data_IF_971287693326
#
_entry.id   IF_971287693326
#
_cell.length_a   1.000
_cell.length_b   1.000
_cell.length_c   1.000
_cell.angle_alpha   90.00
_cell.angle_beta   90.00
_cell.angle_gamma   90.00
#
_symmetry.space_group_name_H-M   'P 1'
#
loop_
_entity.id
_entity.type
_entity.pdbx_description
1 polymer ?
#
# COMPACT_ATOMS: atom_id res chain seq x y z
N UNK A 1 33.11 13.06 -14.96
CA UNK A 1 32.64 14.58 -14.30
C UNK A 1 34.49 14.15 -13.04
N UNK A 2 34.87 15.47 -13.55
CA UNK A 2 36.06 15.72 -12.86
C UNK A 2 35.56 15.88 -10.79
N UNK A 3 34.81 15.34 -10.18
CA UNK A 3 34.63 15.45 -9.05
C UNK A 3 35.41 14.14 -7.88
N UNK A 4 35.87 14.55 -6.84
CA UNK A 4 36.34 13.46 -6.07
C UNK A 4 35.47 12.42 -5.51
N UNK A 5 36.53 11.58 -5.34
CA UNK A 5 35.98 10.14 -4.81
C UNK A 5 34.87 9.97 -3.81
N UNK A 6 35.46 11.13 -2.60
CA UNK A 6 34.67 11.52 -1.27
C UNK A 6 33.45 11.55 -1.62
N UNK A 7 33.56 12.66 -2.93
CA UNK A 7 32.28 13.61 -3.00
C UNK A 7 31.40 12.10 -3.72
N UNK A 8 31.92 11.84 -4.63
CA UNK A 8 31.32 10.59 -5.67
C UNK A 8 30.32 9.52 -4.90
N UNK A 9 30.95 9.13 -3.81
CA UNK A 9 30.55 8.06 -2.14
C UNK A 9 29.31 9.05 -1.91
N UNK A 10 29.71 10.05 -1.35
CA UNK A 10 28.47 10.74 -0.91
C UNK A 10 27.04 10.88 -1.67
N UNK A 11 27.30 10.82 -2.86
CA UNK A 11 25.84 11.34 -3.45
C UNK A 11 25.32 9.98 -4.06
N UNK A 12 26.25 8.65 -4.61
CA UNK A 12 25.81 7.39 -5.13
C UNK A 12 24.39 7.33 -4.86
N UNK A 13 24.12 7.55 -3.65
CA UNK A 13 23.30 6.59 -3.08
C UNK A 13 21.75 7.43 -2.53
N UNK A 14 21.61 9.11 -3.12
CA UNK A 14 20.98 10.16 -3.22
C UNK A 14 19.57 9.15 -3.39
N UNK A 15 18.32 9.74 -2.81
CA UNK A 15 17.35 9.50 -3.71
C UNK A 15 17.03 10.34 -4.81
N UNK A 16 17.68 10.86 -5.02
CA UNK A 16 17.41 11.76 -6.73
C UNK A 16 18.17 11.14 -7.84
N UNK A 17 19.13 10.05 -7.24
CA UNK A 17 20.23 9.91 -8.15
C UNK A 17 19.91 8.55 -8.37
N UNK A 18 18.61 7.79 -7.61
CA UNK A 18 18.28 6.49 -8.12
C UNK A 18 17.15 6.32 -8.87
N UNK A 19 16.75 5.39 -9.77
CA UNK A 19 15.59 5.36 -10.60
C UNK A 19 14.97 3.57 -10.72
N UNK A 20 13.71 3.93 -10.74
CA UNK A 20 13.46 2.26 -11.54
C UNK A 20 13.82 2.34 -12.57
N UNK A 21 14.00 0.95 -12.84
CA UNK A 21 14.32 0.18 -14.03
C UNK A 21 13.92 -0.89 -14.29
N UNK A 22 13.82 -1.55 -15.17
CA UNK A 22 13.36 -2.68 -15.76
C UNK A 22 14.33 -3.76 -15.23
N UNK A 23 15.06 -5.31 -14.83
CA UNK A 23 15.64 -6.11 -14.39
C UNK A 23 16.67 -5.79 -15.72
N UNK A 24 16.09 -6.23 -17.04
CA UNK A 24 16.83 -6.02 -18.27
C UNK A 24 17.60 -4.62 -18.27
N UNK A 25 16.88 -3.96 -18.21
CA UNK A 25 17.10 -2.68 -18.55
C UNK A 25 18.63 -2.37 -17.54
N UNK A 26 18.23 -2.18 -16.10
CA UNK A 26 19.52 -1.79 -15.28
C UNK A 26 20.49 -2.94 -15.67
N UNK A 27 20.61 -4.08 -15.81
CA UNK A 27 21.89 -5.05 -16.32
C UNK A 27 22.25 -4.10 -17.57
N UNK A 28 22.17 -4.01 -18.33
CA UNK A 28 22.15 -3.02 -19.63
C UNK A 28 22.77 -1.91 -19.11
N UNK A 29 22.16 -1.05 -18.75
CA UNK A 29 22.86 0.56 -18.10
C UNK A 29 24.05 -0.16 -17.32
N UNK A 30 23.94 -0.64 -16.48
CA UNK A 30 25.42 -0.48 -15.59
C UNK A 30 26.07 0.64 -15.12
N UNK A 31 26.95 0.45 -14.82
CA UNK A 31 27.90 2.08 -13.70
C UNK A 31 28.14 3.18 -15.55
N UNK A 32 27.58 2.99 -16.12
CA UNK A 32 27.79 4.07 -17.59
C UNK A 32 27.77 5.05 -17.28
N UNK A 33 27.62 6.45 -18.08
CA UNK A 33 27.58 7.26 -18.27
C UNK A 33 25.90 7.80 -18.79
N UNK A 34 25.69 9.21 -18.03
CA UNK A 34 24.57 9.49 -18.18
C UNK A 34 23.86 9.15 -19.65
N UNK A 35 24.63 9.86 -20.87
CA UNK A 35 24.05 9.47 -21.92
C UNK A 35 23.89 8.12 -22.50
N UNK A 36 25.09 7.38 -22.16
CA UNK A 36 24.50 6.09 -22.35
C UNK A 36 23.01 5.68 -21.82
N UNK A 37 22.96 6.10 -20.40
CA UNK A 37 22.16 5.44 -19.75
C UNK A 37 20.55 6.13 -20.19
N UNK A 38 20.61 7.02 -20.31
CA UNK A 38 19.25 8.06 -21.35
C UNK A 38 18.65 7.60 -22.30
N UNK A 39 19.68 7.07 -23.19
CA UNK A 39 19.66 6.49 -24.76
C UNK A 39 18.61 4.91 -24.00
N UNK A 40 18.78 4.28 -23.19
CA UNK A 40 18.15 2.88 -23.08
C UNK A 40 16.84 3.32 -22.25
N UNK A 41 16.49 4.06 -21.44
CA UNK A 41 15.78 4.82 -21.18
C UNK A 41 14.65 5.22 -22.32
N UNK A 42 14.97 5.73 -23.36
CA UNK A 42 14.48 6.74 -24.46
C UNK A 42 13.94 5.81 -25.13
N UNK A 43 14.62 4.32 -25.61
CA UNK A 43 14.22 2.80 -26.00
C UNK A 43 13.60 2.35 -25.78
N UNK A 44 13.24 2.15 -24.36
CA UNK A 44 12.45 1.18 -23.95
C UNK A 44 11.36 1.79 -23.05
N UNK A 45 11.35 2.83 -22.39
CA UNK A 45 9.84 3.59 -22.27
C UNK A 45 9.37 3.06 -21.05
N UNK A 46 9.85 2.37 -20.18
CA UNK A 46 9.27 1.06 -19.68
C UNK A 46 8.01 1.95 -18.77
N UNK A 47 9.01 2.95 -17.54
CA UNK A 47 8.45 3.30 -16.99
C UNK A 47 8.24 4.92 -17.35
N UNK A 48 7.09 5.63 -17.28
CA UNK A 48 6.78 6.73 -18.02
C UNK A 48 7.57 7.99 -16.57
N UNK A 49 7.44 7.90 -15.45
CA UNK A 49 8.33 8.36 -14.39
C UNK A 49 10.26 8.84 -15.18
N UNK A 50 10.49 7.74 -15.56
CA UNK A 50 11.79 8.02 -16.43
C UNK A 50 11.35 9.07 -17.41
N UNK A 51 10.45 9.13 -18.04
CA UNK A 51 10.27 10.52 -19.37
C UNK A 51 11.25 11.56 -19.36
N UNK A 52 10.56 11.73 -17.89
CA UNK A 52 10.63 13.61 -16.89
C UNK A 52 12.58 13.37 -17.37
N UNK A 53 13.34 12.64 -17.14
CA UNK A 53 14.81 12.27 -16.44
C UNK A 53 15.00 12.24 -17.91
N UNK A 54 14.58 11.87 -19.24
CA UNK A 54 15.36 12.26 -20.78
C UNK A 54 15.46 13.30 -21.32
N UNK A 55 14.15 14.29 -20.27
CA UNK A 55 14.78 15.86 -21.04
C UNK A 55 15.79 16.89 -19.98
N UNK A 56 16.53 16.10 -19.48
CA UNK A 56 17.67 16.47 -18.58
C UNK A 56 19.15 16.23 -19.52
N UNK A 57 19.62 17.31 -19.75
CA UNK A 57 21.13 17.06 -21.11
C UNK A 57 22.07 16.72 -19.82
N UNK A 58 22.22 16.94 -18.48
CA UNK A 58 23.28 16.85 -17.76
C UNK A 58 22.93 16.37 -16.65
N UNK A 59 23.67 15.50 -16.31
CA UNK A 59 23.46 14.54 -14.50
C UNK A 59 24.21 15.45 -13.83
N UNK A 60 23.98 16.27 -13.39
CA UNK A 60 25.30 17.15 -12.40
C UNK A 60 23.86 16.71 -10.76
N UNK A 61 25.45 17.30 -9.59
CA UNK A 61 24.71 17.31 -8.25
C UNK A 61 23.59 18.12 -7.89
N UNK A 62 23.57 19.33 -8.84
CA UNK A 62 22.22 20.04 -8.49
C UNK A 62 21.41 19.40 -8.82
N UNK A 63 21.26 18.50 -10.28
CA UNK A 63 19.94 18.00 -10.72
C UNK A 63 19.63 16.70 -9.90
N UNK A 64 20.37 16.33 -9.39
CA UNK A 64 20.62 14.94 -7.97
C UNK A 64 19.53 15.48 -7.07
N UNK A 65 20.03 16.91 -6.36
CA UNK A 65 19.62 17.35 -5.77
C UNK A 65 18.14 18.19 -5.91
N UNK A 66 17.75 18.85 -6.54
CA UNK A 66 16.20 19.55 -7.18
C UNK A 66 15.47 17.98 -7.52
N UNK A 67 15.65 16.51 -7.60
CA UNK A 67 15.38 15.62 -8.11
C UNK A 67 14.40 15.07 -6.66
N UNK A 68 16.02 15.26 -5.68
CA UNK A 68 16.10 14.64 -4.28
C UNK A 68 14.39 14.93 -3.55
N UNK A 69 14.48 16.74 -3.79
CA UNK A 69 13.29 17.97 -3.20
C UNK A 69 12.46 17.25 -3.60
N UNK A 70 12.21 17.42 -4.98
CA UNK A 70 10.73 17.06 -6.00
C UNK A 70 10.26 15.73 -5.58
N UNK A 71 10.82 14.77 -5.14
CA UNK A 71 10.37 13.58 -5.20
C UNK A 71 10.29 13.74 -3.42
N UNK A 72 10.88 14.27 -2.13
CA UNK A 72 10.32 14.18 -0.78
C UNK A 72 9.09 15.38 -0.79
N UNK A 73 9.01 16.13 -1.73
CA UNK A 73 7.26 16.57 -1.85
C UNK A 73 5.74 15.83 -2.43
N UNK A 74 6.41 14.94 -2.99
CA UNK A 74 5.87 14.20 -3.61
C UNK A 74 5.25 12.89 -2.97
N UNK A 75 6.41 12.57 -1.73
CA UNK A 75 6.19 11.18 -1.34
C UNK A 75 4.99 11.80 -0.19
N UNK A 76 5.42 13.11 0.42
CA UNK A 76 4.87 14.08 1.41
C UNK A 76 2.77 14.11 1.23
N UNK A 77 3.07 14.61 0.12
CA UNK A 77 1.74 14.24 -0.82
C UNK A 77 0.65 12.91 -0.77
N UNK A 78 1.59 12.29 -1.61
CA UNK A 78 0.59 10.60 -1.38
C UNK A 78 0.46 10.45 -0.03
N UNK A 79 1.76 10.19 0.64
CA UNK A 79 1.50 9.72 1.81
C UNK A 79 1.88 10.88 2.74
N UNK A 80 0.39 11.81 2.77
CA UNK A 80 0.74 13.11 3.78
C UNK A 80 0.54 12.14 5.63
N UNK A 81 1.59 12.45 6.34
CA UNK A 81 1.96 12.42 7.72
C UNK A 81 0.82 13.16 8.54
N UNK A 82 -0.21 12.33 8.83
CA UNK A 82 -1.23 12.68 9.54
C UNK A 82 -0.16 12.61 11.33
N UNK A 83 0.67 13.45 11.35
CA UNK A 83 1.37 13.82 12.71
C UNK A 83 0.04 13.27 13.93
N UNK A 84 0.33 12.36 14.42
CA UNK A 84 -0.65 11.67 15.42
C UNK A 84 -1.09 12.97 16.48
N UNK A 85 -2.35 12.98 15.89
CA UNK A 85 -2.72 14.36 16.96
C UNK A 85 -3.27 13.57 18.34
N UNK A 86 -2.26 14.07 19.01
CA UNK A 86 -2.43 13.30 20.26
C UNK A 86 -3.86 13.78 20.74
N UNK A 87 -4.62 13.64 19.90
CA UNK A 87 -6.11 13.44 20.94
C UNK A 87 -6.53 12.16 20.55
N UNK A 88 -6.35 11.17 20.54
CA UNK A 88 -7.06 9.86 20.79
C UNK A 88 -7.41 9.21 19.07
N UNK A 89 -6.56 8.54 18.73
CA UNK A 89 -6.69 7.90 17.40
C UNK A 89 -8.39 7.40 17.28
N UNK A 90 -9.08 7.94 16.62
CA UNK A 90 -10.57 7.55 17.10
C UNK A 90 -10.86 6.55 16.16
N UNK A 91 -10.72 5.59 17.18
CA UNK A 91 -10.80 4.22 16.32
C UNK A 91 -12.52 3.58 16.88
N UNK A 92 -13.28 3.16 15.91
CA UNK A 92 -14.65 2.48 16.14
C UNK A 92 -14.24 1.17 16.27
N UNK A 93 -14.41 -0.01 16.86
CA UNK A 93 -14.56 -1.29 17.18
C UNK A 93 -15.78 -1.79 16.08
N UNK A 94 -14.90 -2.95 15.25
CA UNK A 94 -16.05 -2.91 14.00
C UNK A 94 -15.49 -5.03 13.92
N UNK A 95 -17.08 -5.61 13.67
CA UNK A 95 -17.36 -6.59 13.48
C UNK A 95 -17.60 -7.10 12.30
N UNK A 96 -17.38 -8.05 11.92
CA UNK A 96 -18.10 -9.32 10.59
C UNK A 96 -18.35 -10.46 11.46
N UNK A 97 -19.50 -10.74 11.25
CA UNK A 97 -20.26 -11.51 11.72
C UNK A 97 -20.77 -12.65 10.75
N UNK A 98 -20.65 -13.59 10.45
CA UNK A 98 -21.54 -14.80 9.08
C UNK A 98 -21.80 -15.67 9.88
N UNK A 99 -22.64 -16.65 9.36
CA UNK A 99 -22.80 -18.25 9.96
C UNK A 99 -21.90 -18.60 9.81
N UNK A 100 -20.55 -18.74 9.71
CA UNK A 100 -19.50 -19.52 9.77
C UNK A 100 -17.91 -18.54 9.69
N UNK A 101 -18.32 -17.42 10.00
CA UNK A 101 -17.03 -16.33 10.18
C UNK A 101 -17.28 -15.33 10.86
N UNK A 102 -16.10 -15.35 12.10
CA UNK A 102 -16.22 -14.67 12.92
C UNK A 102 -14.59 -13.62 12.71
N UNK A 103 -15.06 -12.20 12.75
CA UNK A 103 -14.20 -10.95 12.68
C UNK A 103 -14.58 -10.11 13.46
N UNK A 104 -13.35 -9.72 14.01
CA UNK A 104 -13.18 -8.16 14.64
C UNK A 104 -11.91 -7.36 14.31
N UNK A 105 -11.98 -5.97 14.43
CA UNK A 105 -10.79 -5.15 13.95
C UNK A 105 -11.58 -3.73 14.69
N UNK A 106 -10.84 -2.82 14.16
CA UNK A 106 -10.87 -0.89 14.11
C UNK A 106 -10.75 -0.38 13.01
N UNK A 107 -12.24 0.36 12.44
CA UNK A 107 -11.90 1.25 11.83
C UNK A 107 -11.41 2.47 12.32
N UNK A 108 -9.74 2.48 11.58
CA UNK A 108 -9.46 4.51 12.19
C UNK A 108 -10.45 5.12 11.32
N UNK A 109 -10.85 6.21 12.47
CA UNK A 109 -11.83 7.46 11.49
C UNK A 109 -10.79 8.68 11.21
N UNK A 110 -9.97 8.43 11.17
CA UNK A 110 -8.84 9.71 10.61
C UNK A 110 -8.64 9.27 9.71
N UNK A 111 -7.94 7.77 8.40
CA UNK A 111 -7.37 7.82 8.02
C UNK A 111 -8.08 6.86 6.92
N UNK A 112 -9.39 6.09 7.63
CA UNK A 112 -10.22 5.10 6.68
C UNK A 112 -9.45 3.75 6.94
N UNK A 113 -8.55 3.66 7.20
CA UNK A 113 -7.61 2.11 7.29
C UNK A 113 -8.41 1.09 8.69
N UNK A 114 -8.55 -0.17 8.39
CA UNK A 114 -8.98 -1.25 8.96
C UNK A 114 -8.14 -1.86 9.23
N UNK A 115 -7.89 -2.18 10.73
CA UNK A 115 -7.07 -2.83 11.27
C UNK A 115 -7.52 -4.54 12.08
N UNK A 116 -7.58 -5.54 11.35
CA UNK A 116 -8.21 -6.87 11.86
C UNK A 116 -7.15 -7.14 13.14
N UNK A 117 -7.81 -7.56 14.09
CA UNK A 117 -7.38 -8.74 14.93
C UNK A 117 -7.04 -9.65 14.62
N UNK A 118 -6.04 -10.10 15.29
CA UNK A 118 -5.45 -12.09 15.19
C UNK A 118 -6.44 -12.34 16.54
N UNK A 119 -6.95 -13.71 15.76
CA UNK A 119 -8.02 -14.71 16.10
C UNK A 119 -9.04 -14.34 14.99
N UNK A 120 -9.32 -13.35 14.42
CA UNK A 120 -10.49 -13.10 13.06
C UNK A 120 -10.09 -14.31 12.19
N UNK A 121 -11.28 -14.69 11.81
CA UNK A 121 -11.26 -16.38 11.19
C UNK A 121 -11.52 -15.62 9.31
N UNK A 122 -11.15 -16.34 8.58
CA UNK A 122 -11.75 -15.80 7.21
C UNK A 122 -12.38 -16.90 6.70
N UNK A 123 -13.43 -16.50 5.76
CA UNK A 123 -14.10 -17.90 5.34
C UNK A 123 -13.82 -18.30 3.54
N UNK A 124 -13.63 -19.79 3.59
CA UNK A 124 -13.20 -20.76 2.73
C UNK A 124 -14.21 -20.94 1.69
N UNK A 125 -13.86 -20.77 0.39
CA UNK A 125 -15.13 -21.36 -0.54
C UNK A 125 -14.94 -22.50 -1.29
N UNK A 126 -15.51 -23.44 -1.65
CA UNK A 126 -15.08 -24.11 -2.38
C UNK A 126 -14.55 -23.87 -4.03
N UNK A 127 -15.08 -22.61 -4.41
CA UNK A 127 -14.66 -22.24 -5.99
C UNK A 127 -13.66 -20.95 -5.62
N UNK A 128 -12.21 -20.84 -5.19
CA UNK A 128 -11.57 -19.58 -5.15
C UNK A 128 -11.20 -18.96 -6.32
N UNK A 129 -11.13 -19.76 -7.58
CA UNK A 129 -10.73 -19.34 -8.53
C UNK A 129 -11.79 -18.28 -9.15
N UNK A 130 -13.11 -18.20 -8.43
CA UNK A 130 -13.76 -16.88 -8.73
C UNK A 130 -13.33 -15.48 -8.65
N UNK A 131 -12.32 -15.67 -7.93
CA UNK A 131 -12.17 -14.42 -7.03
C UNK A 131 -10.31 -14.59 -7.23
N UNK A 132 -9.88 -14.07 -8.21
CA UNK A 132 -8.38 -14.65 -7.83
C UNK A 132 -7.46 -13.22 -7.54
N UNK A 133 -8.29 -11.65 -7.47
CA UNK A 133 -7.05 -10.72 -6.49
C UNK A 133 -7.74 -11.29 -5.28
N UNK A 134 -8.38 -11.69 -4.70
CA UNK A 134 -8.21 -12.22 -3.20
C UNK A 134 -7.52 -13.31 -2.77
N UNK A 135 -7.05 -14.39 -3.61
CA UNK A 135 -6.47 -15.56 -3.24
C UNK A 135 -5.01 -15.04 -3.44
N UNK A 136 -4.83 -14.04 -4.63
CA UNK A 136 -3.21 -13.46 -4.67
C UNK A 136 -2.95 -13.03 -3.61
N UNK A 137 -3.49 -12.13 -2.71
CA UNK A 137 -3.66 -11.36 -1.49
C UNK A 137 -2.89 -12.64 -0.29
N UNK A 138 -4.10 -13.60 -0.19
CA UNK A 138 -4.28 -14.42 1.15
C UNK A 138 -2.85 -15.36 0.62
N UNK A 139 -2.87 -15.35 -0.65
CA UNK A 139 -0.85 -15.93 -0.67
C UNK A 139 -0.08 -15.30 -0.21
N UNK A 140 0.03 -14.37 -0.35
CA UNK A 140 0.63 -13.36 0.03
C UNK A 140 0.93 -12.94 1.66
N UNK A 141 -0.30 -13.01 2.23
CA UNK A 141 -0.59 -13.04 3.68
C UNK A 141 -0.12 -14.30 4.51
N UNK A 142 -0.17 -15.26 3.64
CA UNK A 142 0.16 -16.71 4.28
C UNK A 142 1.65 -16.91 4.08
N UNK A 143 2.37 -16.20 2.84
CA UNK A 143 3.64 -16.57 2.82
C UNK A 143 4.87 -15.63 3.69
N UNK A 144 3.73 -14.66 4.41
CA UNK A 144 4.06 -13.74 5.20
C UNK A 144 3.99 -14.35 6.85
N UNK A 145 3.13 -15.13 6.94
CA UNK A 145 2.75 -15.48 8.14
C UNK A 145 1.97 -14.75 9.10
N UNK A 146 0.89 -14.09 8.45
CA UNK A 146 -0.02 -13.39 8.78
C UNK A 146 -1.54 -13.94 9.14
N UNK A 147 -1.74 -14.60 8.46
CA UNK A 147 -2.82 -15.80 8.08
C UNK A 147 -2.27 -17.25 8.51
N UNK A 148 -2.54 -17.92 8.53
CA UNK A 148 -2.41 -19.76 8.86
C UNK A 148 -3.68 -20.46 8.94
N UNK A 149 -3.34 -21.75 8.54
CA UNK A 149 -4.40 -22.87 8.58
C UNK A 149 -4.08 -22.97 10.16
N UNK A 150 -5.62 -23.31 10.46
CA UNK A 150 -5.95 -23.98 12.16
C UNK A 150 -6.81 -24.88 12.17
N UNK A 151 -6.96 -25.92 13.13
CA UNK A 151 -7.61 -26.87 13.79
C UNK A 151 -9.68 -25.88 13.10
N UNK A 152 -9.51 -24.65 13.85
CA UNK A 152 -10.90 -24.11 13.38
C UNK A 152 -11.13 -23.72 12.09
N UNK A 153 -10.02 -23.82 11.11
CA UNK A 153 -9.61 -23.07 9.88
C UNK A 153 -8.98 -22.02 9.54
N UNK A 154 -9.18 -21.26 8.33
CA UNK A 154 -8.30 -20.29 7.92
C UNK A 154 -8.61 -18.98 8.70
N UNK A 155 -7.56 -18.48 9.38
CA UNK A 155 -7.18 -17.33 10.86
C UNK A 155 -6.11 -16.25 10.35
N UNK A 156 -6.49 -15.13 10.89
CA UNK A 156 -5.22 -14.66 11.17
C UNK A 156 -4.87 -14.14 12.62
N UNK A 157 -3.53 -14.84 12.36
CA UNK A 157 -2.57 -15.31 13.30
C UNK A 157 -1.83 -13.58 14.11
N UNK A 158 -1.32 -13.18 13.26
CA UNK A 158 -1.27 -11.57 13.47
C UNK A 158 -2.10 -10.46 13.19
N UNK A 159 -2.62 -9.13 13.66
CA UNK A 159 -3.24 -8.56 13.55
C UNK A 159 -2.22 -7.92 11.99
N UNK A 160 -3.13 -7.40 11.22
CA UNK A 160 -3.10 -6.87 9.72
C UNK A 160 -3.93 -5.80 9.78
N UNK A 161 -3.25 -4.64 9.31
CA UNK A 161 -3.79 -3.38 8.64
C UNK A 161 -3.60 -3.02 7.12
N UNK A 162 -5.42 -2.92 6.60
CA UNK A 162 -5.44 -2.59 5.38
C UNK A 162 -5.44 -1.13 5.29
N UNK A 163 -4.54 -0.87 4.16
CA UNK A 163 -4.90 0.63 4.31
C UNK A 163 -5.60 1.52 2.91
N UNK A 164 -6.58 2.41 3.25
CA UNK A 164 -7.17 3.05 2.26
C UNK A 164 -6.65 3.85 0.88
N UNK A 165 -6.67 3.39 -0.32
CA UNK A 165 -5.91 3.75 -1.15
C UNK A 165 -5.93 5.12 -1.56
N UNK A 166 -7.20 6.04 -1.09
CA UNK A 166 -7.73 7.23 -1.73
C UNK A 166 -7.98 7.72 -0.33
N UNK A 167 -7.62 9.39 -0.25
CA UNK A 167 -8.13 10.11 0.61
C UNK A 167 -9.60 10.03 0.57
N UNK A 168 -10.32 10.55 1.79
CA UNK A 168 -11.63 10.03 2.37
C UNK A 168 -12.72 8.73 1.99
N UNK A 169 -11.75 8.09 1.45
CA UNK A 169 -12.33 6.40 1.53
C UNK A 169 -11.79 5.89 2.81
N UNK A 170 -12.39 3.98 2.93
CA UNK A 170 -12.22 3.33 3.55
C UNK A 170 -12.11 2.33 3.26
N UNK A 171 -11.07 1.31 3.84
CA UNK A 171 -10.30 0.07 3.33
C UNK A 171 -11.41 -1.14 3.45
N UNK A 172 -12.38 -0.76 4.22
CA UNK A 172 -13.73 -1.64 4.55
C UNK A 172 -13.75 -2.79 3.58
N UNK A 173 -14.12 -2.49 2.33
CA UNK A 173 -14.39 -2.74 1.25
C UNK A 173 -13.21 -4.17 0.92
N UNK A 174 -11.99 -3.76 0.81
CA UNK A 174 -11.13 -4.58 1.12
C UNK A 174 -10.86 -5.79 1.91
N UNK A 175 -10.71 -5.38 3.26
CA UNK A 175 -11.23 -5.92 4.16
C UNK A 175 -11.62 -7.46 4.42
N UNK A 176 -13.61 -6.45 3.83
CA UNK A 176 -14.10 -7.55 3.79
C UNK A 176 -14.45 -8.87 2.77
N UNK A 177 -13.47 -8.25 2.13
CA UNK A 177 -13.83 -9.15 0.75
C UNK A 177 -13.11 -10.16 1.15
N UNK A 178 -11.91 -9.60 1.76
CA UNK A 178 -10.24 -10.67 2.42
C UNK A 178 -10.92 -11.39 3.07
N UNK A 179 -11.63 -11.26 4.07
CA UNK A 179 -12.24 -11.92 4.91
C UNK A 179 -13.84 -12.84 4.27
N UNK A 180 -14.55 -12.27 3.23
CA UNK A 180 -15.56 -13.40 3.26
C UNK A 180 -15.18 -13.63 1.98
N UNK A 181 -14.19 -13.71 1.38
CA UNK A 181 -13.98 -13.81 -0.15
C UNK A 181 -14.80 -13.78 -1.17
N UNK A 182 -15.48 -12.55 -1.25
CA UNK A 182 -16.47 -12.49 -2.29
C UNK A 182 -16.62 -10.92 -2.85
N UNK A 183 -16.73 -10.47 -3.92
CA UNK A 183 -16.91 -9.04 -3.60
C UNK A 183 -18.19 -8.21 -2.63
N UNK A 184 -17.61 -7.62 -1.57
CA UNK A 184 -18.09 -7.29 -0.56
C UNK A 184 -18.18 -5.69 -0.06
N UNK A 185 -19.64 -4.77 -0.27
CA UNK A 185 -19.73 -3.87 0.48
C UNK A 185 -19.51 -3.36 1.94
N UNK A 186 -18.31 -3.11 1.56
CA UNK A 186 -17.77 -2.89 3.56
C UNK A 186 -18.56 -2.43 4.51
N UNK A 187 -18.99 -0.98 3.90
CA UNK A 187 -20.39 -0.05 4.75
C UNK A 187 -21.89 -1.30 5.24
N UNK A 188 -21.39 -2.43 4.51
CA UNK A 188 -23.01 -3.32 4.48
C UNK A 188 -22.57 -4.14 5.76
N UNK A 189 -21.42 -4.76 5.22
CA UNK A 189 -20.59 -6.07 5.66
C UNK A 189 -20.33 -5.99 7.18
N UNK A 190 -19.71 -4.83 7.55
CA UNK A 190 -19.41 -4.61 9.01
C UNK A 190 -20.26 -4.11 9.22
N UNK A 191 -19.99 -4.34 11.18
CA UNK A 191 -21.09 -4.12 11.80
C UNK A 191 -20.21 -3.33 13.46
N UNK A 192 -21.52 -2.47 14.03
CA UNK A 192 -20.66 -2.47 15.51
C UNK A 192 -21.15 -3.62 16.45
N UNK A 193 -21.02 -3.27 17.59
CA UNK A 193 -21.02 -4.24 18.60
C UNK A 193 -22.49 -4.49 19.15
N UNK A 194 -23.51 -3.45 18.29
CA UNK A 194 -25.15 -3.99 18.59
C UNK A 194 -25.44 -5.03 17.24
N UNK A 195 -24.83 -5.07 16.27
CA UNK A 195 -25.01 -5.36 15.02
C UNK A 195 -25.33 -4.40 13.70
N UNK A 196 -25.51 -3.66 14.25
CA UNK A 196 -25.84 -2.11 13.19
C UNK A 196 -24.70 -1.98 12.07
N UNK A 197 -24.79 -2.17 10.32
CA UNK A 197 -24.31 -1.84 9.18
C UNK A 197 -23.36 0.00 9.50
N UNK A 198 -22.37 -0.31 9.37
CA UNK A 198 -21.36 0.93 9.82
C UNK A 198 -21.96 1.88 8.87
N UNK A 199 -22.73 1.48 7.53
CA UNK A 199 -23.46 2.29 6.29
C UNK A 199 -24.75 3.15 7.11
N UNK A 200 -25.11 3.05 7.75
CA UNK A 200 -26.30 2.91 8.71
C UNK A 200 -26.08 3.98 9.89
N UNK A 201 -24.53 4.29 9.94
CA UNK A 201 -24.53 5.08 10.94
C UNK A 201 -23.84 6.47 10.64
N UNK A 202 -24.43 7.52 10.14
CA UNK A 202 -24.48 8.95 9.99
C UNK A 202 -22.99 9.48 10.25
N UNK A 203 -22.70 9.35 11.32
CA UNK A 203 -21.85 10.01 12.35
C UNK A 203 -20.34 9.31 11.77
N UNK A 204 -20.28 8.32 11.18
CA UNK A 204 -19.51 7.20 10.75
C UNK A 204 -19.32 8.08 9.51
N UNK A 205 -20.01 7.21 8.70
CA UNK A 205 -20.16 7.87 7.37
C UNK A 205 -19.97 9.20 6.33
N UNK A 206 -20.33 10.02 7.33
CA UNK A 206 -19.97 11.67 7.27
C UNK A 206 -19.14 12.25 7.35
N UNK A 207 -18.06 11.15 7.92
CA UNK A 207 -16.00 11.69 7.95
C UNK A 207 -15.55 10.88 6.54
N UNK A 208 -16.19 10.10 5.50
CA UNK A 208 -15.75 9.58 4.39
C UNK A 208 -16.43 9.90 3.22
N UNK A 209 -17.42 10.69 3.12
CA UNK A 209 -18.41 11.14 2.43
C UNK A 209 -17.64 12.53 1.38
#
# INVERSE_FOLDING_TARGET
MGIDEEVYQRNVHRLGNLTLASKRDNSVMKNNVWSYKNKILAETSHLKMNEELLKIDKWTIEEIDKRTYYLIEKIKELYPYYSANTGVMSKKVIYIKSNTTLASGFLNLDNGSVEIDAGSELYVIENPEHYPEVEDQRRELLEEQIIAETENGLVFVRPYVFHSNRANYTALSTAASLILHSSRNGWESWTDETGTPLGDLPEIRGKFS
#
